data_IF_060875730913
#
_entry.id   IF_060875730913
#
_cell.length_a   1.000
_cell.length_b   1.000
_cell.length_c   1.000
_cell.angle_alpha   90.00
_cell.angle_beta   90.00
_cell.angle_gamma   90.00
#
_symmetry.space_group_name_H-M   'P 1'
#
loop_
_entity.id
_entity.type
_entity.pdbx_description
1 polymer ?
#
# COMPACT_ATOMS: atom_id res chain seq x y z
N UNK A 1 -9.01 4.50 10.34
CA UNK A 1 -9.42 4.08 8.59
C UNK A 1 -9.75 4.87 8.31
N UNK A 2 -9.83 5.34 7.09
CA UNK A 2 -10.39 5.59 6.27
C UNK A 2 -11.45 5.38 5.23
N UNK A 3 -13.06 5.51 6.05
CA UNK A 3 -13.73 4.37 5.10
C UNK A 3 -14.26 5.88 3.85
N UNK A 4 -13.17 6.69 3.10
CA UNK A 4 -13.65 7.29 1.94
C UNK A 4 -13.24 6.85 0.88
N UNK A 5 -12.93 5.42 0.62
CA UNK A 5 -12.78 5.16 -0.42
C UNK A 5 -14.11 4.13 -1.27
N UNK A 6 -14.62 3.88 -2.14
CA UNK A 6 -15.79 3.14 -3.10
C UNK A 6 -15.53 1.83 -2.59
N UNK A 7 -16.45 1.11 -1.46
CA UNK A 7 -16.38 -0.18 -1.34
C UNK A 7 -16.34 -0.95 -2.38
N UNK A 8 -16.83 -0.59 -3.27
CA UNK A 8 -16.67 -1.36 -4.47
C UNK A 8 -15.67 -1.36 -5.20
N UNK A 9 -15.15 -0.46 -5.29
CA UNK A 9 -13.87 -0.31 -5.91
C UNK A 9 -12.54 -1.42 -5.58
N UNK A 10 -12.50 -2.10 -6.10
CA UNK A 10 -10.89 -3.01 -6.15
C UNK A 10 -9.61 -2.34 -6.06
N UNK A 11 -8.68 -2.01 -4.79
CA UNK A 11 -7.91 -1.58 -4.85
C UNK A 11 -6.39 -1.91 -5.59
N UNK A 12 -5.37 -1.40 -6.23
CA UNK A 12 -4.54 -2.39 -6.50
C UNK A 12 -3.86 -3.17 -5.82
N UNK A 13 -4.41 -3.29 -4.68
CA UNK A 13 -4.00 -4.82 -3.70
C UNK A 13 -4.39 -5.44 -4.19
N UNK A 14 -5.73 -5.61 -3.95
CA UNK A 14 -6.97 -6.31 -4.63
C UNK A 14 -7.08 -7.34 -5.91
N UNK A 15 -5.97 -6.59 -6.69
CA UNK A 15 -5.75 -7.10 -8.18
C UNK A 15 -4.06 -7.43 -8.17
N UNK A 16 -3.97 -8.86 -8.15
CA UNK A 16 -2.95 -9.69 -8.51
C UNK A 16 -2.79 -8.97 -10.01
N UNK A 17 -1.66 -8.19 -9.57
CA UNK A 17 -0.33 -7.99 -10.47
C UNK A 17 0.17 -9.04 -11.28
N UNK A 18 -0.19 -9.08 -12.68
CA UNK A 18 0.87 -10.43 -13.40
C UNK A 18 2.21 -10.06 -12.74
N UNK A 19 2.56 -10.81 -12.24
CA UNK A 19 4.36 -10.74 -11.62
C UNK A 19 4.73 -11.62 -13.41
N UNK A 20 5.53 -11.06 -14.17
CA UNK A 20 5.84 -12.13 -15.73
C UNK A 20 6.94 -12.67 -14.72
N UNK A 21 6.52 -14.10 -14.96
CA UNK A 21 7.54 -14.67 -14.85
C UNK A 21 9.14 -14.94 -15.09
N UNK A 22 8.78 -14.41 -16.27
CA UNK A 22 10.13 -14.28 -17.00
C UNK A 22 11.24 -12.89 -16.21
N UNK A 23 10.83 -12.47 -15.60
CA UNK A 23 11.35 -11.16 -15.10
C UNK A 23 12.14 -11.58 -14.01
N UNK A 24 13.83 -11.48 -13.45
CA UNK A 24 13.68 -11.46 -12.53
C UNK A 24 12.79 -10.81 -11.56
N UNK A 25 12.89 -11.03 -10.38
CA UNK A 25 12.38 -10.85 -9.15
C UNK A 25 12.42 -9.11 -8.08
N UNK A 26 13.85 -9.45 -8.42
CA UNK A 26 14.11 -7.99 -8.19
C UNK A 26 13.63 -6.78 -9.23
N UNK A 27 13.20 -6.93 -10.19
CA UNK A 27 12.65 -6.05 -11.37
C UNK A 27 11.31 -5.70 -10.66
N UNK A 28 10.93 -4.45 -10.31
CA UNK A 28 9.92 -3.95 -9.79
C UNK A 28 9.30 -3.19 -11.33
N UNK A 29 8.10 -3.62 -11.61
CA UNK A 29 7.47 -2.58 -13.02
C UNK A 29 6.78 -0.95 -12.44
N UNK A 30 6.63 -0.59 -12.99
CA UNK A 30 5.64 1.03 -12.50
C UNK A 30 4.20 0.64 -11.61
N UNK A 31 3.50 -0.70 -12.56
CA UNK A 31 2.49 -1.01 -11.70
C UNK A 31 2.95 -1.64 -10.34
N UNK A 32 3.66 -2.31 -10.21
CA UNK A 32 4.22 -2.84 -8.97
C UNK A 32 4.59 -1.85 -8.17
N UNK A 33 5.33 -0.73 -8.15
CA UNK A 33 5.86 0.31 -7.49
C UNK A 33 4.72 1.59 -7.28
N UNK A 34 3.50 1.78 -7.72
CA UNK A 34 2.77 1.90 -7.41
C UNK A 34 1.80 1.38 -6.42
N UNK A 35 2.11 0.17 -5.91
CA UNK A 35 1.37 -0.60 -5.09
C UNK A 35 2.43 -0.46 -3.97
N UNK A 36 3.95 -0.66 -4.39
CA UNK A 36 4.41 -0.27 -3.37
C UNK A 36 4.18 0.92 -2.50
N UNK A 37 4.26 2.09 -2.96
CA UNK A 37 4.33 3.66 -2.62
C UNK A 37 2.54 3.77 -1.98
N UNK A 38 1.46 2.97 -2.47
CA UNK A 38 0.35 3.24 -1.99
C UNK A 38 0.04 2.16 -0.39
N UNK A 39 1.00 1.04 -0.57
CA UNK A 39 1.24 0.64 0.84
C UNK A 39 2.19 1.31 2.04
N UNK A 40 3.34 1.89 1.59
CA UNK A 40 4.45 2.49 2.26
C UNK A 40 3.40 3.67 2.48
N UNK A 41 2.54 4.91 2.03
CA UNK A 41 1.15 5.91 2.49
C UNK A 41 0.60 5.08 3.66
N UNK A 42 -0.05 4.09 3.31
CA UNK A 42 -0.62 3.54 3.92
C UNK A 42 -0.27 3.47 5.19
N UNK A 43 0.59 2.44 5.47
CA UNK A 43 1.64 2.79 6.58
C UNK A 43 1.94 3.65 7.12
N UNK A 44 2.59 4.56 7.06
CA UNK A 44 2.90 5.32 7.28
C UNK A 44 1.65 6.87 8.10
N UNK A 45 0.50 6.39 7.26
CA UNK A 45 -0.85 7.21 8.00
C UNK A 45 -1.22 6.55 9.03
N UNK A 46 -0.92 5.39 9.29
CA UNK A 46 -1.38 4.24 10.19
C UNK A 46 -0.81 4.47 11.30
N UNK A 47 0.77 4.96 11.52
CA UNK A 47 1.47 5.52 12.19
C UNK A 47 1.04 7.03 13.30
N UNK A 48 0.03 7.50 12.73
CA UNK A 48 -0.54 8.65 12.48
C UNK A 48 -2.03 8.47 12.85
N UNK A 49 -2.43 7.71 13.07
CA UNK A 49 -4.42 7.33 12.70
C UNK A 49 -4.73 8.32 14.08
N UNK A 50 -4.19 8.52 15.25
CA UNK A 50 -4.58 9.33 16.12
C UNK A 50 -5.27 10.93 16.27
N UNK A 51 -3.82 11.18 15.31
CA UNK A 51 -3.49 12.62 14.98
C UNK A 51 -4.39 12.99 13.98
N UNK A 52 -4.73 11.90 12.74
CA UNK A 52 -5.84 12.47 12.00
C UNK A 52 -6.85 12.22 12.47
N UNK A 53 -7.11 10.92 13.34
CA UNK A 53 -8.43 11.07 13.84
C UNK A 53 -8.86 12.73 14.82
N UNK A 54 -8.03 13.17 15.20
CA UNK A 54 -8.40 14.15 16.18
C UNK A 54 -8.86 15.70 15.14
N UNK A 55 -7.68 15.50 13.83
CA UNK A 55 -8.37 16.56 13.09
C UNK A 55 -9.39 16.20 12.48
N UNK A 56 -9.53 14.94 12.09
CA UNK A 56 -11.16 14.62 11.26
C UNK A 56 -12.39 14.86 12.23
N UNK A 57 -11.84 14.81 14.00
CA UNK A 57 -13.43 15.20 14.78
C UNK A 57 -13.53 16.43 14.95
N UNK A 58 -12.10 17.50 14.88
CA UNK A 58 -11.97 19.16 15.34
C UNK A 58 -12.82 19.50 13.86
N UNK A 59 -12.64 18.98 12.71
CA UNK A 59 -12.74 19.40 11.31
C UNK A 59 -14.58 18.93 10.99
N UNK A 60 -14.99 17.85 11.43
CA UNK A 60 -16.71 17.72 11.32
C UNK A 60 -17.66 18.24 11.81
N UNK A 61 -16.46 18.96 13.35
CA UNK A 61 -17.34 20.05 14.10
C UNK A 61 -18.06 21.55 13.65
N UNK A 62 -16.92 21.65 12.65
CA UNK A 62 -17.12 22.91 11.86
C UNK A 62 -18.57 22.52 10.71
N UNK A 63 -19.53 23.41 10.00
CA UNK A 63 -20.46 23.17 8.45
C UNK A 63 -19.30 23.47 7.41
N UNK A 64 -18.24 24.14 7.39
CA UNK A 64 -17.49 24.53 6.15
C UNK A 64 -16.47 24.29 6.51
N UNK A 65 -16.07 23.27 5.20
CA UNK A 65 -14.83 22.67 5.24
C UNK A 65 -13.56 24.00 5.38
N UNK A 66 -13.53 24.54 5.15
CA UNK A 66 -12.38 26.11 5.12
C UNK A 66 -12.44 26.69 6.59
N UNK A 67 -13.25 26.45 7.49
CA UNK A 67 -13.48 27.18 8.81
C UNK A 67 -12.44 26.18 9.44
N UNK A 68 -13.04 24.72 9.18
CA UNK A 68 -12.56 23.08 9.69
C UNK A 68 -11.46 23.25 9.77
N UNK A 69 -10.40 23.44 8.43
CA UNK A 69 -9.27 23.83 7.94
C UNK A 69 -8.93 24.60 9.07
N UNK A 70 -9.32 25.72 8.81
CA UNK A 70 -8.30 26.88 9.47
C UNK A 70 -8.54 26.97 11.08
N UNK A 71 -9.18 26.41 11.65
CA UNK A 71 -9.67 26.57 13.22
C UNK A 71 -9.04 25.37 13.70
N UNK A 72 -8.88 24.18 13.29
CA UNK A 72 -7.61 22.96 13.55
C UNK A 72 -6.55 23.22 12.88
N UNK A 73 -6.23 23.82 12.43
CA UNK A 73 -4.83 24.41 11.86
C UNK A 73 -3.77 23.59 12.68
N UNK A 74 -3.92 23.56 13.94
CA UNK A 74 -2.79 22.51 14.90
C UNK A 74 -2.45 21.20 14.86
N UNK A 75 -3.95 20.61 14.66
CA UNK A 75 -4.31 19.54 14.63
C UNK A 75 -3.95 18.75 12.86
N UNK A 76 -4.27 19.71 12.10
CA UNK A 76 -3.67 19.58 10.72
C UNK A 76 -1.97 19.76 10.49
N UNK A 77 -1.39 20.00 11.18
CA UNK A 77 0.32 20.70 10.91
C UNK A 77 0.50 19.54 12.04
N UNK A 78 0.20 19.15 12.73
CA UNK A 78 0.89 17.85 14.03
C UNK A 78 0.43 16.49 13.03
N UNK A 79 -0.82 16.16 12.69
CA UNK A 79 -1.01 14.98 11.68
C UNK A 79 0.24 15.30 10.25
N UNK A 80 0.10 16.53 9.67
CA UNK A 80 0.98 16.04 8.44
C UNK A 80 2.72 16.56 9.14
N UNK A 81 2.91 16.61 10.11
CA UNK A 81 4.73 16.67 10.57
C UNK A 81 4.38 15.10 10.99
N UNK A 82 3.86 14.40 11.59
CA UNK A 82 4.25 13.34 11.70
C UNK A 82 4.28 12.06 10.42
N UNK A 83 3.26 12.62 9.85
CA UNK A 83 3.54 11.53 8.38
C UNK A 83 4.60 11.69 7.60
N UNK A 84 5.03 13.55 7.98
CA UNK A 84 6.54 13.28 7.10
C UNK A 84 7.66 12.72 7.79
N UNK A 85 7.98 12.24 8.77
CA UNK A 85 8.92 11.68 9.49
C UNK A 85 8.67 9.91 9.47
N UNK A 86 7.36 9.26 8.64
CA UNK A 86 7.37 8.26 8.11
C UNK A 86 7.21 8.40 6.24
N UNK A 87 7.34 9.09 5.86
CA UNK A 87 7.65 9.15 4.55
C UNK A 87 8.67 9.43 4.08
N UNK A 88 9.65 8.78 4.69
CA UNK A 88 11.15 8.57 4.57
C UNK A 88 11.35 7.70 3.62
N UNK A 89 12.67 7.77 2.77
CA UNK A 89 13.21 7.12 1.88
C UNK A 89 13.19 4.99 2.12
N UNK A 90 13.49 5.21 3.29
CA UNK A 90 14.04 3.93 4.24
C UNK A 90 12.60 3.32 4.05
N UNK A 91 11.75 3.79 4.42
CA UNK A 91 10.45 3.08 4.44
C UNK A 91 9.95 2.67 3.32
N UNK A 92 10.72 3.01 2.33
CA UNK A 92 9.80 3.13 1.10
C UNK A 92 10.67 1.75 0.34
N UNK A 93 11.58 1.76 1.01
CA UNK A 93 12.63 0.21 0.67
C UNK A 93 12.65 -0.96 1.19
N UNK A 94 11.73 -0.86 2.56
CA UNK A 94 11.09 -1.67 3.39
C UNK A 94 10.03 -2.32 2.29
N UNK A 95 9.18 -1.58 2.22
CA UNK A 95 7.89 -1.86 0.91
C UNK A 95 8.50 -2.78 -0.18
N UNK A 96 9.63 -1.74 -0.66
CA UNK A 96 10.07 -2.41 -1.84
C UNK A 96 10.44 -3.82 -1.95
N UNK A 97 11.68 -4.46 -0.75
CA UNK A 97 12.42 -5.34 -0.64
C UNK A 97 10.80 -6.57 0.15
N UNK A 98 9.83 -6.24 0.66
CA UNK A 98 8.28 -7.14 1.04
C UNK A 98 7.79 -7.54 -0.68
N UNK A 99 8.20 -6.36 -1.23
CA UNK A 99 7.20 -6.75 -2.64
C UNK A 99 8.19 -7.80 -3.53
N UNK A 100 9.61 -7.70 -3.22
CA UNK A 100 10.42 -8.40 -3.53
C UNK A 100 10.34 -10.21 -3.53
N UNK A 101 10.25 -10.02 -1.77
CA UNK A 101 10.09 -11.30 -1.13
C UNK A 101 8.66 -11.96 -1.38
N UNK A 102 7.45 -11.41 -2.09
CA UNK A 102 6.44 -11.79 -2.60
C UNK A 102 6.53 -12.51 -3.62
N UNK A 103 7.67 -11.81 -4.59
CA UNK A 103 7.75 -12.09 -6.30
C UNK A 103 8.55 -13.37 -6.08
N UNK A 104 9.45 -13.16 -5.12
CA UNK A 104 10.44 -14.98 -4.91
C UNK A 104 9.33 -16.16 -4.30
N UNK A 105 8.28 -15.75 -3.49
CA UNK A 105 7.56 -16.64 -2.83
C UNK A 105 6.78 -17.07 -4.28
N UNK A 106 6.02 -15.97 -4.90
CA UNK A 106 4.99 -16.71 -6.27
C UNK A 106 5.94 -17.52 -7.40
N UNK A 107 6.82 -16.98 -7.77
CA UNK A 107 7.80 -17.23 -8.61
C UNK A 107 8.18 -18.83 -7.90
N UNK A 108 8.27 -19.48 -6.98
CA UNK A 108 8.55 -20.40 -6.70
C UNK A 108 7.48 -21.49 -6.40
N UNK A 109 5.78 -21.18 -6.11
CA UNK A 109 4.70 -21.87 -6.05
C UNK A 109 4.57 -21.88 -7.71
N UNK A 110 4.83 -20.85 -8.47
CA UNK A 110 4.53 -21.16 -9.65
C UNK A 110 5.59 -22.35 -10.89
N UNK A 111 6.60 -22.20 -9.85
CA UNK A 111 7.85 -23.27 -10.66
C UNK A 111 7.22 -24.77 -10.07
N UNK A 112 6.96 -24.53 -8.92
CA UNK A 112 6.02 -26.05 -8.37
C UNK A 112 4.83 -26.64 -9.35
N UNK A 113 3.91 -25.52 -9.91
CA UNK A 113 3.03 -25.67 -10.52
C UNK A 113 3.40 -26.34 -11.77
N UNK A 114 4.09 -26.07 -12.50
CA UNK A 114 4.57 -26.24 -13.47
C UNK A 114 5.03 -28.00 -13.35
N UNK A 115 6.02 -28.17 -12.90
CA UNK A 115 6.37 -29.36 -12.68
C UNK A 115 5.18 -30.57 -12.21
N UNK A 116 3.75 -30.10 -12.11
CA UNK A 116 3.33 -30.81 -11.20
C UNK A 116 2.45 -31.26 -12.73
N UNK A 117 2.34 -29.87 -13.73
CA UNK A 117 1.62 -29.88 -15.13
C UNK A 117 2.32 -30.67 -15.89
N UNK A 118 3.57 -30.75 -15.77
CA UNK A 118 4.42 -31.92 -16.66
C UNK A 118 4.30 -33.24 -16.38
N UNK A 119 4.45 -33.63 -15.01
CA UNK A 119 3.89 -35.06 -14.59
C UNK A 119 2.90 -35.94 -14.79
N UNK A 120 1.79 -34.69 -14.84
CA UNK A 120 0.40 -35.01 -15.37
C UNK A 120 -0.04 -35.68 -16.16
N UNK A 121 0.93 -34.42 -18.07
CA UNK A 121 0.97 -34.83 -18.74
C UNK A 121 1.98 -36.02 -19.13
N UNK A 122 2.74 -36.97 -18.30
CA UNK A 122 3.83 -37.41 -18.64
C UNK A 122 3.20 -38.95 -18.10
N UNK A 123 1.63 -39.07 -17.38
CA UNK A 123 1.69 -39.96 -16.98
C UNK A 123 -0.09 -40.48 -17.31
N UNK A 124 -0.36 -39.75 -18.81
CA UNK A 124 -1.25 -39.71 -19.73
C UNK A 124 -0.82 -39.97 -20.97
#
# INVERSE_FOLDING_TARGET
MSEYGNKNKKTFEDVELPTNPNLPAWVITPKEEKVIFDRWRKKAFAKCDDLIKAYVECSNSYKNPFEGIKNCEKFNDAQLACVAQYQKKEYLDIERDIMIDEKIAKKKLYKQHLKELEAQKAQN
#
